data_IF_097652807650
#
_entry.id   IF_097652807650
#
_cell.length_a   1.000
_cell.length_b   1.000
_cell.length_c   1.000
_cell.angle_alpha   90.00
_cell.angle_beta   90.00
_cell.angle_gamma   90.00
#
_symmetry.space_group_name_H-M   'P 1'
#
loop_
_entity.id
_entity.type
_entity.pdbx_description
1 polymer ?
#
# COMPACT_ATOMS: atom_id res chain seq x y z
N UNK A 1 11.66 6.49 1.06
CA UNK A 1 13.19 6.26 0.35
C UNK A 1 13.53 5.25 -0.97
N UNK A 2 14.64 6.08 -1.53
CA UNK A 2 15.18 4.97 -2.62
C UNK A 2 16.42 4.39 -2.13
N UNK A 3 16.67 3.04 -1.94
CA UNK A 3 17.71 2.66 -1.06
C UNK A 3 19.02 2.21 -2.05
N UNK A 4 20.14 2.86 -1.68
CA UNK A 4 21.35 3.01 -1.95
C UNK A 4 22.17 2.06 -1.68
N UNK A 5 21.97 1.27 -0.68
CA UNK A 5 23.07 0.12 -0.19
C UNK A 5 22.29 -1.17 -0.14
N UNK A 6 22.89 -1.98 0.73
CA UNK A 6 22.13 -3.17 0.71
C UNK A 6 21.71 -2.40 2.20
N UNK A 7 22.00 -2.00 3.14
CA UNK A 7 21.56 -1.72 4.82
C UNK A 7 20.54 -1.22 4.60
N UNK A 8 20.18 -0.29 3.24
CA UNK A 8 18.73 0.53 3.51
C UNK A 8 17.73 -0.79 3.31
N UNK A 9 17.97 -1.85 2.98
CA UNK A 9 16.77 -3.09 3.07
C UNK A 9 16.31 -2.80 4.32
N UNK A 10 17.13 -2.64 5.41
CA UNK A 10 16.43 -2.91 6.84
C UNK A 10 15.21 -1.77 6.84
N UNK A 11 15.89 -1.07 6.47
CA UNK A 11 14.63 0.33 6.15
C UNK A 11 13.54 0.23 5.66
N UNK A 12 12.94 -0.43 4.79
CA UNK A 12 12.42 -1.02 3.60
C UNK A 12 11.39 -1.87 4.18
N UNK A 13 12.09 -2.72 5.06
CA UNK A 13 11.46 -3.85 5.69
C UNK A 13 10.47 -3.13 7.31
N UNK A 14 11.34 -2.58 7.79
CA UNK A 14 10.87 -1.32 9.03
C UNK A 14 9.55 -0.64 8.25
N UNK A 15 9.90 -0.13 7.01
CA UNK A 15 8.59 0.48 6.91
C UNK A 15 7.30 -0.71 6.43
N UNK A 16 7.59 -1.78 5.56
CA UNK A 16 6.49 -2.19 5.72
C UNK A 16 5.49 -2.72 6.64
N UNK A 17 6.35 -3.35 7.92
CA UNK A 17 5.97 -3.86 9.04
C UNK A 17 5.20 -2.57 9.83
N UNK A 18 5.63 -1.46 9.44
CA UNK A 18 5.07 -0.27 10.34
C UNK A 18 3.44 0.02 9.11
N UNK A 19 3.51 0.08 8.09
CA UNK A 19 2.57 -0.05 6.98
C UNK A 19 1.25 -0.90 7.30
N UNK A 20 1.84 -1.78 7.36
CA UNK A 20 1.03 -3.31 7.86
C UNK A 20 0.17 -2.97 9.26
N UNK A 21 1.09 -2.55 10.60
CA UNK A 21 0.66 -2.33 12.27
C UNK A 21 -0.68 -0.92 11.25
N UNK A 22 0.02 0.30 10.89
CA UNK A 22 -0.83 1.18 10.78
C UNK A 22 -2.27 0.94 9.76
N UNK A 23 -2.61 0.04 8.95
CA UNK A 23 -3.69 -0.12 8.13
C UNK A 23 -4.33 -1.03 9.07
N UNK A 24 -4.01 -2.01 10.00
CA UNK A 24 -4.68 -2.92 10.72
C UNK A 24 -5.54 -1.96 12.02
N UNK A 25 -4.20 -0.75 12.36
CA UNK A 25 -4.78 -0.01 13.38
C UNK A 25 -6.08 0.76 13.13
N UNK A 26 -5.74 1.20 11.51
CA UNK A 26 -6.33 2.09 10.72
C UNK A 26 -8.17 1.27 10.68
N UNK A 27 -8.41 0.31 9.82
CA UNK A 27 -9.29 -0.78 9.88
C UNK A 27 -9.63 -1.25 11.00
N UNK A 28 -9.33 -1.51 12.00
CA UNK A 28 -9.46 -1.99 13.60
C UNK A 28 -10.19 -0.99 14.38
N UNK A 29 -10.01 0.21 14.21
CA UNK A 29 -10.31 1.10 14.76
C UNK A 29 -11.83 2.05 14.32
N UNK A 30 -12.36 1.38 13.35
CA UNK A 30 -13.39 2.03 12.66
C UNK A 30 -14.90 0.92 12.79
N UNK A 31 -16.21 1.10 13.17
CA UNK A 31 -16.81 0.48 12.98
C UNK A 31 -17.08 -0.24 11.35
N UNK A 32 -17.68 -0.83 10.54
CA UNK A 32 -17.70 -1.79 9.34
C UNK A 32 -18.33 -1.12 8.06
N UNK A 33 -19.31 -0.02 9.08
CA UNK A 33 -20.46 1.20 8.49
C UNK A 33 -19.55 2.37 7.51
N UNK A 34 -18.20 2.46 9.38
CA UNK A 34 -17.48 3.95 9.07
C UNK A 34 -16.15 3.26 7.73
N UNK A 35 -15.83 2.23 8.03
CA UNK A 35 -14.64 1.31 7.45
C UNK A 35 -15.48 1.78 5.60
N UNK A 36 -16.33 1.65 5.67
CA UNK A 36 -17.19 1.28 4.18
C UNK A 36 -17.81 2.81 3.45
N UNK A 37 -18.11 3.44 4.73
CA UNK A 37 -18.43 5.16 4.63
C UNK A 37 -17.91 5.30 3.38
N UNK A 38 -18.52 6.45 2.53
CA UNK A 38 -18.14 7.16 1.13
C UNK A 38 -18.98 8.29 1.44
N UNK A 39 -18.06 9.24 0.88
CA UNK A 39 -18.66 10.59 0.73
C UNK A 39 -19.36 10.84 -0.53
N UNK A 40 -19.29 10.35 -1.42
CA UNK A 40 -19.80 10.02 -3.01
C UNK A 40 -19.71 8.87 -3.75
N UNK A 41 -20.46 8.50 -4.72
CA UNK A 41 -20.03 7.08 -5.45
C UNK A 41 -18.98 7.14 -5.94
N UNK A 42 -18.02 8.12 -6.06
CA UNK A 42 -16.91 8.73 -6.76
C UNK A 42 -15.65 8.67 -6.43
N UNK A 43 -15.65 8.79 -5.11
CA UNK A 43 -14.72 8.74 -4.19
C UNK A 43 -14.68 6.97 -3.16
N UNK A 44 -13.20 6.91 -3.14
CA UNK A 44 -13.31 5.89 -2.11
C UNK A 44 -13.90 5.93 -0.82
N UNK A 45 -13.88 5.07 -0.25
CA UNK A 45 -14.15 4.55 1.29
C UNK A 45 -12.82 4.42 2.03
N UNK A 46 -12.66 4.35 3.24
CA UNK A 46 -11.32 3.76 3.63
C UNK A 46 -10.79 2.48 3.69
N UNK A 47 -12.01 1.61 3.35
CA UNK A 47 -11.45 0.25 2.88
C UNK A 47 -11.37 0.00 1.41
N UNK A 48 -11.86 0.95 0.49
CA UNK A 48 -11.88 0.89 -0.68
C UNK A 48 -10.07 1.29 -1.18
N UNK A 49 -9.43 2.20 -0.22
CA UNK A 49 -8.09 2.78 -0.01
C UNK A 49 -7.13 1.95 -0.04
N UNK A 50 -7.56 0.81 0.96
CA UNK A 50 -6.70 -0.23 1.48
C UNK A 50 -6.81 -1.24 0.68
N UNK A 51 -8.42 -1.47 -0.07
CA UNK A 51 -8.11 -3.01 -1.07
C UNK A 51 -7.23 -2.48 -2.41
N UNK A 52 -7.03 -1.38 -3.23
CA UNK A 52 -6.69 -0.67 -3.63
C UNK A 52 -5.42 -1.20 -3.46
N UNK A 53 -4.39 -0.53 -2.56
CA UNK A 53 -2.86 -1.18 -2.57
C UNK A 53 -3.25 -3.18 -2.62
N UNK A 54 -3.50 -3.80 -2.36
CA UNK A 54 -4.00 -4.93 -2.84
C UNK A 54 -3.87 -5.44 -3.96
N UNK A 55 -4.47 -4.91 -5.19
CA UNK A 55 -4.63 -4.68 -6.00
C UNK A 55 -3.13 -4.69 -6.98
N UNK A 56 -3.01 -3.44 -6.34
CA UNK A 56 -1.13 -2.92 -7.43
C UNK A 56 -0.61 -3.74 -6.56
N UNK A 57 -0.15 -4.03 -5.34
CA UNK A 57 0.87 -4.64 -4.63
C UNK A 57 0.91 -5.74 -5.07
N UNK A 58 0.21 -7.06 -5.30
CA UNK A 58 0.02 -7.89 -5.95
C UNK A 58 0.83 -8.21 -7.01
N UNK A 59 -0.09 -7.31 -8.52
CA UNK A 59 0.78 -7.34 -9.46
C UNK A 59 2.49 -7.37 -9.85
N UNK A 60 2.73 -6.01 -8.89
CA UNK A 60 4.30 -5.55 -8.54
C UNK A 60 5.06 -6.59 -7.96
N UNK A 61 4.43 -7.18 -6.92
CA UNK A 61 5.47 -8.50 -6.29
C UNK A 61 5.54 -9.43 -7.23
N UNK A 62 4.76 -9.63 -8.14
CA UNK A 62 4.70 -10.73 -8.74
C UNK A 62 5.88 -10.55 -9.70
N UNK A 63 5.59 -9.61 -10.53
CA UNK A 63 7.24 -9.00 -11.37
C UNK A 63 8.43 -8.97 -11.00
N UNK A 64 8.42 -8.52 -9.04
CA UNK A 64 9.64 -8.30 -8.28
C UNK A 64 10.26 -9.81 -8.44
N UNK A 65 9.10 -10.86 -7.56
CA UNK A 65 9.52 -11.96 -7.60
C UNK A 65 9.79 -12.77 -8.48
N UNK A 66 9.68 -12.75 -9.70
CA UNK A 66 10.04 -13.64 -11.60
C UNK A 66 11.86 -12.56 -11.34
N UNK A 67 11.81 -11.24 -11.20
CA UNK A 67 12.97 -10.44 -11.56
C UNK A 67 14.39 -11.10 -10.71
N UNK A 68 13.84 -11.35 -9.45
CA UNK A 68 14.50 -12.15 -8.32
C UNK A 68 15.01 -13.35 -8.62
N UNK A 69 13.47 -14.19 -9.05
CA UNK A 69 14.41 -15.72 -9.90
C UNK A 69 15.19 -15.63 -10.43
N UNK A 70 15.15 -14.63 -11.83
CA UNK A 70 15.83 -14.87 -12.71
C UNK A 70 17.40 -14.54 -12.64
N UNK A 71 17.40 -13.60 -11.64
CA UNK A 71 18.55 -12.63 -11.20
C UNK A 71 19.64 -13.64 -9.80
N UNK A 72 18.57 -15.11 -9.77
CA UNK A 72 19.58 -15.83 -8.57
C UNK A 72 20.82 -16.47 -8.71
N UNK A 73 20.79 -16.84 -9.68
CA UNK A 73 21.64 -17.71 -10.32
C UNK A 73 22.75 -16.42 -10.99
N UNK A 74 22.72 -15.75 -11.39
CA UNK A 74 24.28 -14.68 -12.57
C UNK A 74 23.33 -13.55 -12.33
N UNK A 75 22.62 -13.10 -11.74
CA UNK A 75 22.04 -11.82 -11.50
C UNK A 75 23.36 -10.60 -10.75
N UNK A 76 23.46 -9.65 -11.06
CA UNK A 76 24.57 -8.48 -10.76
C UNK A 76 24.38 -8.32 -8.88
N UNK A 77 25.80 -8.90 -8.41
CA UNK A 77 25.64 -8.37 -7.08
C UNK A 77 26.61 -7.15 -6.85
N UNK A 78 25.72 -6.71 -5.10
CA UNK A 78 26.87 -5.46 -4.76
C UNK A 78 26.09 -5.26 -3.34
N UNK A 79 26.68 -4.46 -2.77
CA UNK A 79 26.05 -3.74 -1.54
C UNK A 79 26.19 -2.39 -1.72
N UNK A 80 26.43 -1.72 -2.78
CA UNK A 80 26.23 -0.15 -3.34
C UNK A 80 27.37 0.56 -3.95
N UNK A 81 27.33 1.39 -3.90
CA UNK A 81 26.01 2.16 -4.06
C UNK A 81 25.40 2.05 -5.04
N UNK A 82 24.29 1.63 -5.18
CA UNK A 82 22.83 1.46 -6.15
C UNK A 82 22.81 2.67 -6.59
N UNK A 83 22.17 2.40 -8.29
CA UNK A 83 22.20 3.75 -9.00
C UNK A 83 20.72 3.31 -9.84
N UNK A 84 19.94 3.82 -9.37
CA UNK A 84 18.42 4.02 -10.22
C UNK A 84 18.17 4.69 -11.26
N UNK A 85 17.48 4.60 -12.54
CA UNK A 85 16.72 5.22 -13.38
C UNK A 85 16.38 6.21 -12.75
N UNK A 86 16.47 7.49 -13.37
CA UNK A 86 16.03 8.73 -13.22
C UNK A 86 14.32 9.28 -13.07
N UNK A 87 14.10 8.39 -14.20
CA UNK A 87 12.53 8.32 -14.26
C UNK A 87 11.88 7.40 -12.68
N UNK A 88 12.42 6.34 -12.88
CA UNK A 88 12.10 5.31 -11.42
C UNK A 88 12.09 6.17 -10.00
N UNK A 89 13.08 7.22 -9.85
CA UNK A 89 13.60 7.81 -8.63
C UNK A 89 12.07 8.96 -8.43
N UNK A 90 12.12 9.94 -9.86
CA UNK A 90 11.00 10.60 -9.98
C UNK A 90 9.78 10.25 -9.84
N UNK A 91 9.31 9.01 -9.80
CA UNK A 91 8.34 8.47 -9.63
C UNK A 91 7.51 8.02 -8.71
N UNK A 92 8.41 7.66 -7.79
CA UNK A 92 8.75 7.13 -6.55
C UNK A 92 8.57 8.43 -5.86
N UNK A 93 9.01 9.33 -5.98
CA UNK A 93 9.21 10.70 -5.21
C UNK A 93 7.29 11.62 -5.75
N UNK A 94 6.79 11.14 -7.00
CA UNK A 94 5.67 11.94 -7.00
C UNK A 94 4.40 10.83 -6.59
N UNK A 95 4.94 9.88 -6.05
CA UNK A 95 4.01 9.06 -5.17
C UNK A 95 3.92 9.53 -3.78
N UNK A 96 5.21 10.25 -3.22
CA UNK A 96 4.90 10.51 -1.36
C UNK A 96 3.36 11.43 -1.52
N UNK A 97 3.09 11.33 -0.38
CA UNK A 97 2.05 12.24 0.37
C UNK A 97 2.92 13.53 0.63
N UNK A 98 1.86 14.65 0.62
CA UNK A 98 0.40 15.12 0.11
C UNK A 98 1.01 14.78 -1.00
N UNK A 99 -0.17 13.99 -2.24
CA UNK A 99 -0.12 14.06 -3.24
C UNK A 99 -0.35 15.35 -4.02
N UNK A 100 0.26 15.82 -5.07
CA UNK A 100 0.53 16.68 -5.69
C UNK A 100 -0.21 16.94 -6.93
N UNK A 101 -0.26 15.73 -7.53
CA UNK A 101 -1.09 15.42 -8.60
C UNK A 101 -2.19 14.47 -8.46
N UNK A 102 -3.51 14.75 -8.64
CA UNK A 102 -4.66 13.50 -9.49
C UNK A 102 -4.03 12.79 -10.09
N UNK A 103 -3.94 11.47 -9.75
CA UNK A 103 -3.85 10.16 -11.12
C UNK A 103 -4.81 9.70 -11.53
N UNK A 104 -5.16 9.61 -12.46
CA UNK A 104 -6.60 8.39 -12.35
C UNK A 104 -6.12 7.41 -12.57
N UNK A 105 -7.10 6.41 -11.79
CA UNK A 105 -6.89 4.82 -11.63
C UNK A 105 -7.42 4.49 -13.01
N UNK A 106 -6.07 3.26 -13.17
CA UNK A 106 -6.75 2.77 -14.63
C UNK A 106 -7.72 1.76 -14.38
N UNK A 107 -8.52 0.77 -14.64
CA UNK A 107 -9.97 0.05 -14.58
C UNK A 107 -9.62 -0.64 -14.26
N UNK A 108 -8.57 -1.59 -14.23
CA UNK A 108 -8.40 -2.88 -13.97
C UNK A 108 -7.34 -2.51 -12.30
N UNK A 109 -7.25 -1.31 -11.85
CA UNK A 109 -6.67 -1.02 -10.18
C UNK A 109 -8.09 -0.80 -9.40
N UNK A 110 -9.21 -0.59 -9.94
CA UNK A 110 -10.34 -0.72 -8.87
C UNK A 110 -10.61 -1.68 -8.37
N UNK A 111 -10.58 -1.49 -7.09
CA UNK A 111 -11.07 -2.46 -6.21
C UNK A 111 -12.23 -2.84 -6.41
N UNK A 112 -12.53 -4.28 -5.75
CA UNK A 112 -14.14 -4.85 -5.61
C UNK A 112 -14.86 -4.06 -4.22
N UNK A 113 -15.78 -3.09 -4.79
CA UNK A 113 -16.86 -2.38 -3.92
C UNK A 113 -17.52 -2.88 -3.15
N UNK A 114 -17.17 -4.39 -3.00
CA UNK A 114 -17.45 -5.26 -1.58
C UNK A 114 -17.17 -5.91 -0.87
N UNK A 115 -15.85 -5.47 -1.17
CA UNK A 115 -14.92 -5.77 0.10
C UNK A 115 -15.19 -5.89 1.46
N UNK A 116 -14.88 -6.45 2.33
CA UNK A 116 -15.05 -6.19 3.76
C UNK A 116 -13.66 -5.51 4.00
N UNK A 117 -14.01 -4.97 5.12
CA UNK A 117 -12.62 -3.85 5.97
C UNK A 117 -11.72 -5.08 6.40
N UNK A 118 -12.09 -6.56 7.41
CA UNK A 118 -11.71 -7.28 7.88
C UNK A 118 -10.58 -8.29 6.27
N UNK A 119 -11.49 -8.34 5.11
CA UNK A 119 -10.50 -8.86 4.47
C UNK A 119 -9.35 -8.26 2.99
N UNK A 120 -9.92 -7.03 3.40
CA UNK A 120 -9.16 -6.11 2.90
C UNK A 120 -7.52 -5.67 3.70
N UNK A 121 -8.24 -5.88 5.02
CA UNK A 121 -6.62 -5.85 6.12
C UNK A 121 -5.99 -7.19 6.00
N UNK A 122 -6.58 -7.92 5.67
CA UNK A 122 -6.11 -9.41 5.53
C UNK A 122 -5.17 -9.38 4.38
N UNK A 123 -5.67 -9.24 3.27
CA UNK A 123 -4.99 -9.41 2.18
C UNK A 123 -4.04 -8.43 1.86
N UNK A 124 -4.02 -6.88 2.30
CA UNK A 124 -3.18 -6.13 2.45
C UNK A 124 -1.50 -6.68 3.30
N UNK A 125 -2.21 -7.00 4.42
CA UNK A 125 -0.82 -7.59 5.61
C UNK A 125 0.05 -8.78 4.94
N UNK A 126 -0.66 -10.19 4.21
CA UNK A 126 0.07 -10.81 3.11
C UNK A 126 1.11 -10.30 2.36
N UNK A 127 0.21 -9.48 1.78
CA UNK A 127 1.08 -8.61 0.38
C UNK A 127 2.54 -7.90 1.15
N UNK A 128 2.39 -7.16 2.52
CA UNK A 128 3.36 -6.96 3.19
C UNK A 128 4.23 -7.98 3.86
N UNK A 129 3.67 -8.77 4.00
CA UNK A 129 4.63 -10.21 4.14
C UNK A 129 5.47 -10.68 3.14
N UNK A 130 4.85 -11.00 2.13
CA UNK A 130 5.45 -11.08 0.86
C UNK A 130 6.50 -10.31 0.21
N UNK A 131 6.26 -9.34 0.58
CA UNK A 131 7.24 -8.12 0.00
C UNK A 131 8.71 -7.83 1.24
N UNK A 132 8.23 -8.24 2.39
CA UNK A 132 9.73 -8.68 3.23
C UNK A 132 10.45 -9.77 2.69
N UNK A 133 9.73 -11.23 2.46
CA UNK A 133 10.36 -12.02 1.84
C UNK A 133 11.13 -11.77 1.26
N UNK A 134 10.67 -11.01 -0.07
CA UNK A 134 11.02 -10.52 -1.14
C UNK A 134 12.17 -9.72 -1.34
N UNK A 135 12.58 -9.09 -0.56
CA UNK A 135 13.28 -7.89 0.39
C UNK A 135 14.79 -8.90 0.81
N UNK A 136 14.42 -9.57 1.93
CA UNK A 136 15.38 -10.82 1.97
C UNK A 136 15.44 -11.49 0.98
N UNK A 137 15.01 -12.29 0.56
CA UNK A 137 15.11 -13.12 -0.75
C UNK A 137 16.36 -12.10 -2.10
N UNK A 138 15.96 -10.94 -2.08
CA UNK A 138 17.10 -10.31 -2.72
C UNK A 138 18.17 -9.99 -2.36
N UNK A 139 18.90 -10.46 -0.86
CA UNK A 139 19.48 -9.98 -0.11
C UNK A 139 21.05 -10.48 -1.15
N UNK A 140 22.00 -9.16 -1.59
CA UNK A 140 23.09 -9.84 -2.07
C UNK A 140 23.08 -9.49 -3.29
N UNK A 141 22.10 -9.08 -4.14
CA UNK A 141 21.78 -8.18 -5.51
C UNK A 141 21.87 -7.00 -5.84
N UNK A 142 22.46 -6.44 -6.69
CA UNK A 142 22.36 -4.94 -6.98
C UNK A 142 20.92 -4.81 -7.15
N UNK A 143 19.99 -3.86 -6.33
CA UNK A 143 19.03 -3.50 -6.16
C UNK A 143 18.85 -2.50 -7.17
N UNK A 144 19.68 -1.83 -8.07
CA UNK A 144 19.50 -0.39 -9.15
C UNK A 144 19.73 -1.61 -10.38
N UNK A 145 20.72 -2.68 -10.43
CA UNK A 145 20.77 -3.29 -11.59
C UNK A 145 19.88 -4.63 -11.98
N UNK A 146 19.23 -5.23 -11.44
CA UNK A 146 18.30 -5.96 -11.52
C UNK A 146 17.00 -5.11 -12.05
N UNK A 147 16.75 -5.78 -13.10
CA UNK A 147 14.96 -4.71 -13.79
C UNK A 147 14.28 -5.69 -14.20
N UNK A 148 12.96 -4.86 -13.85
CA UNK A 148 11.55 -5.27 -13.91
C UNK A 148 10.38 -4.64 -14.93
N UNK A 149 9.95 -4.94 -15.73
CA UNK A 149 8.91 -4.32 -16.67
C UNK A 149 7.75 -3.83 -15.62
N UNK A 150 7.18 -2.66 -15.82
CA UNK A 150 6.66 -2.38 -15.00
C UNK A 150 4.82 -3.35 -15.23
N UNK A 151 4.23 -4.06 -14.59
CA UNK A 151 2.83 -4.56 -14.79
C UNK A 151 1.78 -3.77 -15.36
N UNK A 152 1.66 -2.58 -15.12
CA UNK A 152 0.57 -1.51 -15.64
C UNK A 152 1.39 -0.30 -16.38
N UNK A 153 2.37 0.11 -16.83
CA UNK A 153 3.38 0.77 -17.65
C UNK A 153 4.18 0.14 -18.31
N UNK A 154 3.52 -0.69 -19.70
CA UNK A 154 4.90 -1.53 -20.11
C UNK A 154 6.16 -0.76 -20.79
N UNK A 155 6.44 0.58 -21.13
CA UNK A 155 7.27 1.04 -21.40
C UNK A 155 8.51 1.25 -20.68
N UNK A 156 8.00 1.45 -19.30
CA UNK A 156 8.62 1.68 -17.60
C UNK A 156 9.14 0.59 -16.84
N UNK A 157 10.88 0.71 -16.87
CA UNK A 157 11.38 0.15 -16.59
C UNK A 157 11.85 0.15 -14.66
N UNK A 158 11.84 -0.88 -14.22
CA UNK A 158 12.35 -0.72 -12.78
C UNK A 158 13.38 -1.56 -12.02
N UNK A 159 14.57 -0.72 -11.59
CA UNK A 159 15.11 -1.68 -10.97
C UNK A 159 14.53 -2.10 -9.71
N UNK A 160 14.75 -3.19 -9.49
CA UNK A 160 14.12 -3.79 -7.63
C UNK A 160 13.58 -2.62 -6.57
N UNK A 161 15.16 -2.06 -6.20
CA UNK A 161 15.23 -0.79 -5.02
C UNK A 161 14.04 -0.19 -5.45
N UNK A 162 14.26 0.64 -6.61
CA UNK A 162 12.71 1.31 -6.76
C UNK A 162 11.54 0.73 -7.10
N UNK A 163 11.21 -0.42 -7.51
CA UNK A 163 10.11 -1.15 -7.29
C UNK A 163 9.12 -1.22 -5.92
N UNK A 164 10.47 -1.44 -4.94
CA UNK A 164 10.33 -1.84 -3.73
C UNK A 164 9.85 -0.44 -3.21
N UNK A 165 10.63 0.58 -3.18
CA UNK A 165 10.49 2.19 -3.06
C UNK A 165 8.91 2.56 -3.23
N UNK A 166 8.52 2.61 -4.84
CA UNK A 166 7.47 2.75 -5.19
C UNK A 166 6.61 2.21 -4.82
N UNK A 167 6.56 0.92 -4.32
CA UNK A 167 5.48 0.25 -3.98
C UNK A 167 5.01 0.68 -1.88
N UNK A 168 6.08 0.80 -1.10
CA UNK A 168 5.55 1.69 0.32
C UNK A 168 5.22 2.98 0.12
N UNK A 169 5.85 4.13 -0.95
CA UNK A 169 5.44 5.14 -1.25
C UNK A 169 3.97 5.00 -1.76
N UNK A 170 3.49 4.36 -2.07
CA UNK A 170 2.00 4.03 -3.07
C UNK A 170 1.20 3.65 -1.78
N UNK A 171 1.63 2.61 -1.13
CA UNK A 171 0.96 2.75 0.35
C UNK A 171 0.77 3.73 1.44
N UNK A 172 1.80 4.48 1.65
CA UNK A 172 1.93 5.45 2.40
C UNK A 172 0.93 6.72 1.92
N UNK A 173 0.46 6.92 0.34
CA UNK A 173 -0.37 8.05 -0.26
C UNK A 173 -1.74 7.36 0.07
N UNK A 174 -2.12 6.15 -0.22
CA UNK A 174 -3.60 5.57 0.11
C UNK A 174 -3.92 5.57 1.81
N UNK A 175 -2.83 5.12 2.69
CA UNK A 175 -3.10 5.57 4.10
C UNK A 175 -3.62 6.98 4.22
N UNK A 176 -2.53 7.40 3.14
CA UNK A 176 -2.82 8.76 4.03
C UNK A 176 -4.21 9.46 2.89
N UNK A 177 -4.51 8.94 2.13
CA UNK A 177 -5.80 9.54 1.52
C UNK A 177 -7.05 9.29 2.27
N UNK A 178 -6.70 7.62 2.73
CA UNK A 178 -8.12 6.60 3.72
C UNK A 178 -7.88 7.78 4.97
N UNK A 179 -7.02 8.45 5.19
CA UNK A 179 -7.62 9.13 6.70
C UNK A 179 -8.65 10.96 6.63
N UNK A 180 -7.76 11.19 4.71
CA UNK A 180 -8.23 12.43 4.30
C UNK A 180 -10.03 12.07 4.29
N UNK A 181 -10.47 10.64 4.08
CA UNK A 181 -11.77 10.40 4.00
C UNK A 181 -12.27 10.40 5.81
N UNK A 182 -11.53 9.99 6.54
CA UNK A 182 -11.63 10.44 7.62
C UNK A 182 -11.99 11.76 8.16
N UNK A 183 -11.49 12.65 7.27
CA UNK A 183 -11.72 13.57 7.86
C UNK A 183 -12.65 14.84 7.17
N UNK A 184 -13.47 13.78 6.31
CA UNK A 184 -14.88 15.04 5.77
C UNK A 184 -15.64 15.08 6.49
N UNK A 185 -16.84 15.64 6.26
CA UNK A 185 -18.08 15.95 6.90
C UNK A 185 -18.60 15.10 6.25
N UNK A 186 -19.52 14.69 7.96
CA UNK A 186 -20.54 13.51 7.65
C UNK A 186 -19.50 12.35 7.74
N UNK A 187 -18.36 11.90 8.03
CA UNK A 187 -18.19 10.66 8.27
C UNK A 187 -18.27 10.61 9.68
N UNK A 188 -18.78 9.10 9.79
CA UNK A 188 -19.74 8.58 10.88
C UNK A 188 -18.63 8.60 12.15
N UNK A 189 -17.54 8.67 11.86
CA UNK A 189 -16.94 8.57 13.17
C UNK A 189 -16.41 7.17 13.73
N UNK A 190 -15.27 7.29 14.16
CA UNK A 190 -14.35 5.92 14.85
C UNK A 190 -15.66 5.37 15.44
N UNK A 191 -15.90 4.00 15.17
CA UNK A 191 -17.05 3.34 16.48
C UNK A 191 -16.10 3.27 17.59
N UNK A 192 -16.76 4.05 18.65
CA UNK A 192 -16.97 3.53 19.83
C UNK A 192 -18.03 3.16 19.93
N UNK A 193 -18.28 1.68 21.03
CA UNK A 193 -19.56 0.95 21.18
C UNK A 193 -20.78 1.77 21.34
N UNK A 194 -22.19 1.69 20.45
CA UNK A 194 -22.81 2.68 20.75
C UNK A 194 -23.39 1.69 22.22
N UNK A 195 -23.28 2.84 23.56
CA UNK A 195 -24.14 2.36 23.97
C UNK A 195 -25.29 2.87 24.16
N UNK A 196 -26.21 1.82 23.46
CA UNK A 196 -27.78 1.92 23.86
C UNK A 196 -28.09 2.61 24.88
N UNK A 197 -28.51 4.02 25.47
CA UNK A 197 -28.62 4.37 26.64
C UNK A 197 -30.66 4.12 26.53
N UNK A 198 -30.98 3.52 27.68
CA UNK A 198 -32.38 3.26 28.38
C UNK A 198 -33.06 4.60 27.69
N UNK A 199 -33.94 4.46 26.18
CA UNK A 199 -35.20 4.95 26.29
C UNK A 199 -36.39 4.19 27.91
N UNK A 200 -36.25 4.57 28.99
CA UNK A 200 -37.27 4.51 29.83
C UNK A 200 -38.57 5.57 29.58
N UNK A 201 -39.62 4.98 29.12
CA UNK A 201 -41.06 5.83 28.56
C UNK A 201 -42.56 4.89 29.20
N UNK A 202 -42.71 5.36 30.89
CA UNK A 202 -43.69 4.58 31.41
C UNK A 202 -45.04 5.21 30.95
N UNK A 203 -45.91 4.61 30.53
CA UNK A 203 -47.24 4.81 30.86
C UNK A 203 -48.14 3.82 30.70
N UNK A 204 -49.10 3.17 31.57
CA UNK A 204 -49.78 4.03 32.20
C UNK A 204 -51.59 4.26 31.69
N UNK A 205 -52.34 2.62 32.43
CA UNK A 205 -53.51 1.98 32.10
C UNK A 205 -54.01 0.93 32.60
#
# INVERSE_FOLDING_TARGET
>A
MLPTSAEDTVALIEEARRQSAEVGQLLGSLSEGAARWRPDETRWSVTGHVAHLSVLNAAYLEAISEAIGRAAMDGPRGEGPYRHPRIAAWFVRSMEPPPRRRIRTFRSMIPDPGVSPSRASHDFDGLQTRMIDLLERARGLDLGRVRFGSPFASLLRLSLGAGFALLLAHNRRHIWLAREVMALPGFPGPGGMSEGGQGEGAEGG
#
